data_IF_184962462072
#
_entry.id   IF_184962462072
#
_cell.length_a   1.000
_cell.length_b   1.000
_cell.length_c   1.000
_cell.angle_alpha   90.00
_cell.angle_beta   90.00
_cell.angle_gamma   90.00
#
_symmetry.space_group_name_H-M   'P 1'
#
loop_
_entity.id
_entity.type
_entity.pdbx_description
1 polymer ?
#
# COMPACT_ATOMS: atom_id res chain seq x y z
N UNK A 1 -18.55 -3.65 16.96
CA UNK A 1 -19.39 -4.48 17.86
C UNK A 1 -18.94 -6.04 17.03
N UNK A 2 -17.97 -6.31 17.22
CA UNK A 2 -17.27 -7.73 17.40
C UNK A 2 -17.89 -8.39 18.62
N UNK A 3 -19.36 -9.09 18.49
CA UNK A 3 -19.07 -9.88 19.87
C UNK A 3 -18.30 -11.04 20.03
N UNK A 4 -17.21 -11.12 21.24
CA UNK A 4 -16.37 -11.93 21.10
C UNK A 4 -17.45 -13.17 21.43
N UNK A 5 -17.09 -14.06 20.14
CA UNK A 5 -18.06 -15.69 20.25
C UNK A 5 -17.04 -15.96 20.97
N UNK A 6 -17.53 -16.39 22.45
CA UNK A 6 -17.51 -17.35 23.60
C UNK A 6 -18.19 -18.60 23.09
N UNK A 7 -17.98 -18.98 21.85
CA UNK A 7 -18.04 -20.03 21.78
C UNK A 7 -16.56 -21.22 22.94
N UNK A 8 -17.10 -21.73 23.33
CA UNK A 8 -16.23 -23.15 24.12
C UNK A 8 -15.88 -24.34 22.76
N UNK A 9 -14.50 -23.92 22.96
CA UNK A 9 -14.20 -25.21 21.12
C UNK A 9 -14.12 -26.82 21.68
N UNK A 10 -15.46 -26.97 21.65
CA UNK A 10 -15.92 -28.48 22.08
C UNK A 10 -16.42 -29.14 20.41
N UNK A 11 -16.41 -28.41 19.62
CA UNK A 11 -16.71 -28.79 18.38
C UNK A 11 -15.64 -28.28 17.29
N UNK A 12 -14.97 -29.56 16.36
CA UNK A 12 -14.30 -28.86 15.20
C UNK A 12 -15.28 -28.67 14.09
N UNK A 13 -15.55 -27.96 13.18
CA UNK A 13 -16.54 -27.64 12.30
C UNK A 13 -15.82 -27.47 11.30
N UNK A 14 -16.09 -28.42 9.56
CA UNK A 14 -15.35 -28.17 8.44
C UNK A 14 -16.34 -27.19 8.04
N UNK A 15 -15.57 -26.52 7.36
CA UNK A 15 -16.57 -25.33 6.40
C UNK A 15 -15.54 -25.46 5.34
N UNK A 16 -16.25 -25.82 4.17
CA UNK A 16 -16.24 -26.21 2.72
C UNK A 16 -16.33 -24.71 2.01
N UNK A 17 -15.34 -23.98 1.67
CA UNK A 17 -15.69 -22.87 0.57
C UNK A 17 -15.32 -23.29 -0.79
N UNK A 18 -16.64 -23.38 -1.66
CA UNK A 18 -16.47 -23.79 -2.79
C UNK A 18 -15.79 -22.65 -3.50
N UNK A 19 -14.86 -23.57 -4.14
CA UNK A 19 -13.95 -22.73 -5.30
C UNK A 19 -14.73 -22.39 -6.14
N UNK A 20 -15.63 -21.60 -6.53
CA UNK A 20 -16.12 -21.61 -8.07
C UNK A 20 -14.87 -20.45 -8.63
N UNK A 21 -15.06 -21.40 -10.05
CA UNK A 21 -13.65 -21.07 -10.44
C UNK A 21 -13.09 -19.77 -10.17
N UNK A 22 -12.15 -20.13 -10.14
CA UNK A 22 -10.98 -18.72 -9.75
C UNK A 22 -10.60 -17.92 -10.53
N UNK A 23 -11.02 -17.56 -11.78
CA UNK A 23 -11.09 -16.90 -12.77
C UNK A 23 -10.80 -15.29 -12.16
N UNK A 24 -9.45 -15.31 -12.66
CA UNK A 24 -8.16 -13.74 -12.26
C UNK A 24 -9.39 -12.55 -12.94
N UNK A 25 -10.34 -12.33 -12.56
CA UNK A 25 -10.70 -11.36 -14.02
C UNK A 25 -10.33 -9.81 -13.01
N UNK A 26 -9.42 -9.24 -12.45
CA UNK A 26 -9.18 -7.97 -11.80
C UNK A 26 -8.10 -7.11 -12.04
N UNK A 27 -8.50 -7.07 -13.96
CA UNK A 27 -8.03 -5.64 -14.52
C UNK A 27 -8.78 -4.20 -14.55
N UNK A 28 -9.73 -4.62 -12.98
CA UNK A 28 -11.08 -3.36 -13.15
C UNK A 28 -11.34 -3.20 -11.67
N UNK A 29 -11.45 -2.04 -11.43
CA UNK A 29 -11.83 -1.63 -9.83
C UNK A 29 -10.41 -1.08 -8.88
N UNK A 30 -9.65 -2.01 -9.13
CA UNK A 30 -8.43 -1.81 -8.17
C UNK A 30 -8.69 -1.89 -6.60
N UNK A 31 -9.56 -3.08 -6.51
CA UNK A 31 -10.12 -3.48 -5.01
C UNK A 31 -11.32 -2.39 -5.04
N UNK A 32 -11.10 -1.51 -3.69
CA UNK A 32 -12.10 -0.91 -3.29
C UNK A 32 -12.16 0.98 -3.79
N UNK A 33 -10.84 0.95 -4.81
CA UNK A 33 -10.56 1.97 -5.41
C UNK A 33 -11.73 2.71 -5.82
N UNK A 34 -12.48 1.90 -7.13
CA UNK A 34 -13.76 2.19 -7.91
C UNK A 34 -15.03 2.65 -7.10
N UNK A 35 -15.41 1.81 -5.96
CA UNK A 35 -16.25 2.60 -4.83
C UNK A 35 -15.89 3.75 -4.80
N UNK A 36 -14.40 4.23 -4.34
CA UNK A 36 -14.04 4.98 -3.84
C UNK A 36 -14.15 6.48 -4.74
N UNK A 37 -13.73 6.09 -5.85
CA UNK A 37 -13.96 6.94 -7.50
C UNK A 37 -15.48 7.51 -7.45
N UNK A 38 -16.66 6.57 -7.48
CA UNK A 38 -17.76 6.53 -7.79
C UNK A 38 -18.13 7.96 -6.49
N UNK A 39 -17.97 7.53 -5.12
CA UNK A 39 -18.35 8.36 -4.06
C UNK A 39 -17.69 9.60 -3.69
N UNK A 40 -16.27 9.96 -4.50
CA UNK A 40 -15.82 11.15 -4.95
C UNK A 40 -16.16 11.84 -5.78
N UNK A 41 -16.66 11.19 -6.91
CA UNK A 41 -17.64 11.93 -8.07
C UNK A 41 -19.02 12.10 -7.45
N UNK A 42 -19.87 11.81 -6.37
CA UNK A 42 -20.93 11.59 -6.51
C UNK A 42 -21.74 10.74 -7.33
N UNK A 43 -21.43 9.73 -8.31
CA UNK A 43 -21.88 8.85 -9.22
C UNK A 43 -22.33 7.84 -8.01
N UNK A 44 -23.80 7.31 -8.24
CA UNK A 44 -24.55 6.23 -7.62
C UNK A 44 -23.59 4.79 -8.33
N UNK A 45 -23.23 4.36 -7.49
CA UNK A 45 -22.82 2.97 -7.44
C UNK A 45 -23.65 1.81 -8.40
N UNK A 46 -24.59 1.99 -9.28
CA UNK A 46 -25.37 0.85 -10.41
C UNK A 46 -24.78 0.65 -11.27
N UNK A 47 -25.85 -0.52 -12.06
CA UNK A 47 -25.69 -1.64 -12.29
C UNK A 47 -24.91 -0.43 -14.13
N UNK A 48 -26.00 1.19 -14.41
CA UNK A 48 -25.95 1.59 -15.42
C UNK A 48 -24.74 2.63 -15.22
N UNK A 49 -24.43 2.79 -14.28
CA UNK A 49 -23.27 4.06 -14.01
C UNK A 49 -21.84 2.91 -14.26
N UNK A 50 -22.03 2.22 -14.04
CA UNK A 50 -20.60 1.10 -13.93
C UNK A 50 -20.79 0.12 -15.55
N UNK A 51 -21.59 0.16 -16.08
CA UNK A 51 -21.46 -0.52 -17.86
C UNK A 51 -21.08 0.80 -18.67
N UNK A 52 -21.44 2.43 -18.36
CA UNK A 52 -21.15 3.73 -18.68
C UNK A 52 -19.84 3.83 -18.34
N UNK A 53 -19.23 4.03 -17.05
CA UNK A 53 -17.99 4.39 -16.79
C UNK A 53 -16.91 2.96 -16.66
N UNK A 54 -17.02 1.90 -17.43
CA UNK A 54 -16.66 0.77 -17.66
C UNK A 54 -15.00 1.04 -18.03
N UNK A 55 -14.95 1.53 -19.44
CA UNK A 55 -13.80 2.22 -19.42
C UNK A 55 -12.69 3.17 -18.95
N UNK A 56 -13.37 3.66 -17.94
CA UNK A 56 -12.14 4.19 -16.75
C UNK A 56 -12.07 3.44 -15.79
N UNK A 57 -12.69 2.56 -15.43
CA UNK A 57 -12.30 1.64 -14.49
C UNK A 57 -11.22 0.18 -14.88
N UNK A 58 -10.54 0.74 -15.88
CA UNK A 58 -9.21 -0.45 -15.91
C UNK A 58 -8.25 0.37 -14.64
N UNK A 59 -7.46 -0.69 -14.16
CA UNK A 59 -6.81 -0.52 -12.80
C UNK A 59 -5.33 0.69 -13.03
N UNK A 60 -4.61 0.03 -14.98
CA UNK A 60 -4.11 1.29 -15.04
C UNK A 60 -4.46 2.50 -15.21
N UNK A 61 -5.67 2.79 -15.72
CA UNK A 61 -6.58 4.37 -15.75
C UNK A 61 -6.52 4.98 -14.46
N UNK A 62 -7.14 3.98 -13.25
CA UNK A 62 -7.36 4.06 -12.10
C UNK A 62 -6.05 5.19 -11.69
N UNK A 63 -5.17 4.30 -11.54
CA UNK A 63 -3.66 4.39 -10.65
C UNK A 63 -2.96 5.72 -11.42
N UNK A 64 -3.03 5.68 -12.87
CA UNK A 64 -2.44 6.90 -13.44
C UNK A 64 -3.06 8.37 -12.62
N UNK A 65 -4.36 8.12 -12.81
CA UNK A 65 -5.45 9.41 -12.46
C UNK A 65 -5.36 9.79 -11.10
N UNK A 66 -5.20 8.35 -10.39
CA UNK A 66 -4.89 8.87 -8.43
C UNK A 66 -3.06 9.38 -8.41
N UNK A 67 -2.41 8.83 -8.90
CA UNK A 67 -0.69 9.62 -8.90
C UNK A 67 -0.74 11.17 -9.94
N UNK A 68 -1.70 10.98 -10.77
CA UNK A 68 -1.39 12.51 -11.49
C UNK A 68 -2.32 13.51 -10.61
N UNK A 69 -3.34 13.18 -9.77
CA UNK A 69 -4.31 13.56 -9.38
C UNK A 69 -3.88 14.42 -7.73
N UNK A 70 -2.80 13.57 -7.23
CA UNK A 70 -2.23 13.76 -6.20
C UNK A 70 -3.21 13.06 -4.97
N UNK A 71 -4.18 12.55 -5.49
CA UNK A 71 -5.56 12.47 -4.42
C UNK A 71 -5.16 11.24 -3.82
N UNK A 72 -3.09 10.09 -4.22
CA UNK A 72 -3.15 9.05 -3.18
C UNK A 72 -2.48 9.97 -2.39
N UNK A 73 -2.13 11.05 -1.90
CA UNK A 73 -1.87 11.66 -0.48
C UNK A 73 -2.76 11.98 0.54
N UNK A 74 -4.45 11.76 0.08
CA UNK A 74 -5.29 12.00 0.37
C UNK A 74 -6.17 10.22 0.76
N UNK A 75 -5.82 9.32 0.82
CA UNK A 75 -5.77 7.96 0.70
C UNK A 75 -5.04 6.98 1.25
N UNK A 76 -5.72 6.49 2.66
CA UNK A 76 -4.56 5.63 3.32
C UNK A 76 -5.07 4.19 2.71
N UNK A 77 -3.76 3.79 2.03
CA UNK A 77 -3.91 2.24 1.45
C UNK A 77 -2.51 1.53 1.96
N UNK A 78 -2.52 0.98 2.70
CA UNK A 78 -1.91 -0.10 3.48
C UNK A 78 -2.34 -1.47 3.51
N UNK A 79 -0.71 -2.24 3.49
CA UNK A 79 -0.93 -3.59 3.60
C UNK A 79 -0.04 -4.01 4.69
N UNK A 80 -0.44 -4.43 5.82
CA UNK A 80 0.44 -5.11 7.15
C UNK A 80 0.46 -6.17 7.33
N UNK A 81 1.17 -7.56 7.69
CA UNK A 81 1.20 -8.39 8.20
C UNK A 81 1.44 -8.27 10.05
N UNK A 82 0.93 -9.08 10.65
CA UNK A 82 0.76 -9.10 12.08
C UNK A 82 0.88 -10.70 12.16
N UNK A 83 1.51 -10.91 13.71
CA UNK A 83 1.76 -12.09 13.96
C UNK A 83 0.41 -12.93 14.63
N UNK A 84 -0.02 -13.81 14.39
CA UNK A 84 -1.17 -14.80 14.60
C UNK A 84 -1.51 -14.20 15.63
N UNK A 85 -0.82 -14.87 16.76
CA UNK A 85 -0.75 -14.14 18.23
C UNK A 85 -1.28 -13.20 19.08
N UNK A 86 -1.00 -11.64 18.32
CA UNK A 86 -1.07 -10.95 17.88
C UNK A 86 -2.73 -10.22 17.40
N UNK A 87 -2.85 -11.01 16.63
CA UNK A 87 -4.34 -10.59 15.51
C UNK A 87 -5.48 -10.16 16.31
N UNK A 88 -5.96 -10.23 17.70
CA UNK A 88 -6.92 -9.88 18.43
C UNK A 88 -6.90 -8.69 18.95
N UNK A 89 -5.37 -8.28 19.67
CA UNK A 89 -5.17 -6.58 19.74
C UNK A 89 -4.85 -5.70 18.33
N UNK A 90 -4.17 -6.48 17.76
CA UNK A 90 -4.57 -5.69 16.47
C UNK A 90 -6.14 -5.32 15.61
N UNK A 91 -6.91 -6.36 15.79
CA UNK A 91 -8.20 -5.88 15.14
C UNK A 91 -8.87 -5.39 16.04
N UNK A 92 -8.66 -5.36 17.68
CA UNK A 92 -9.52 -4.58 18.52
C UNK A 92 -9.00 -2.80 18.65
N UNK A 93 -7.44 -2.90 17.86
CA UNK A 93 -6.66 -1.63 17.72
C UNK A 93 -7.78 -0.36 16.68
N UNK A 94 -7.63 -1.41 15.35
CA UNK A 94 -8.20 -1.24 13.98
C UNK A 94 -9.28 -0.79 14.23
N UNK A 95 -10.50 -1.68 15.13
CA UNK A 95 -11.89 -1.32 15.57
C UNK A 95 -11.48 0.33 15.95
N UNK A 96 -11.14 0.29 16.70
CA UNK A 96 -10.84 1.66 17.73
C UNK A 96 -10.73 2.73 17.34
N UNK A 97 -9.26 2.73 16.38
CA UNK A 97 -8.45 3.91 15.92
C UNK A 97 -9.40 4.20 14.58
N UNK A 98 -9.62 3.30 13.52
CA UNK A 98 -9.91 3.60 12.68
C UNK A 98 -11.48 3.18 11.75
N UNK A 99 -11.90 2.31 12.41
CA UNK A 99 -13.54 2.07 12.25
C UNK A 99 -13.58 1.34 11.02
N UNK A 100 -12.88 0.72 10.27
CA UNK A 100 -12.68 0.13 8.98
C UNK A 100 -13.23 -1.27 8.91
N UNK A 101 -14.28 -1.03 7.73
CA UNK A 101 -14.85 -2.41 7.73
C UNK A 101 -15.47 -2.65 6.06
N UNK A 102 -15.55 -3.22 5.51
CA UNK A 102 -14.46 -4.75 5.69
C UNK A 102 -13.21 -4.60 5.78
N UNK A 103 -12.74 -5.55 6.83
CA UNK A 103 -11.22 -5.75 6.88
C UNK A 103 -10.78 -7.07 5.61
N UNK A 104 -9.58 -6.46 4.91
CA UNK A 104 -9.11 -7.63 4.25
C UNK A 104 -8.25 -8.26 4.96
N UNK A 105 -8.15 -9.58 5.08
CA UNK A 105 -7.20 -10.75 5.32
C UNK A 105 -6.63 -11.72 4.84
N UNK A 106 -5.20 -11.98 4.90
CA UNK A 106 -4.83 -13.26 3.70
C UNK A 106 -3.84 -13.66 4.67
N UNK A 107 -3.70 -14.88 4.49
CA UNK A 107 -2.93 -15.53 5.30
C UNK A 107 -1.14 -15.49 4.89
N UNK A 108 -0.47 -15.17 5.66
CA UNK A 108 1.21 -15.36 4.76
C UNK A 108 2.26 -16.24 5.77
N UNK A 109 2.87 -17.44 4.76
CA UNK A 109 3.56 -17.90 5.36
C UNK A 109 5.07 -17.17 5.44
N UNK A 110 5.68 -16.95 6.54
CA UNK A 110 6.78 -16.10 6.06
C UNK A 110 8.13 -16.44 6.36
N UNK A 111 7.90 -17.81 6.70
CA UNK A 111 9.67 -18.53 6.75
C UNK A 111 9.56 -18.96 4.96
N UNK A 112 10.99 -19.09 5.05
CA UNK A 112 11.38 -18.87 3.64
C UNK A 112 12.41 -20.02 3.40
N UNK A 113 12.25 -21.20 2.96
CA UNK A 113 13.04 -22.33 2.94
C UNK A 113 13.89 -22.60 1.52
N UNK A 114 14.01 -21.04 0.68
CA UNK A 114 15.19 -21.15 -0.52
C UNK A 114 16.46 -21.56 -0.39
N UNK A 115 17.05 -21.32 -0.86
CA UNK A 115 18.64 -21.77 -0.89
C UNK A 115 19.12 -20.38 -0.70
N UNK A 116 18.53 -19.06 -1.09
CA UNK A 116 18.69 -17.38 -0.98
C UNK A 116 18.17 -16.67 -0.34
N UNK A 117 17.25 -17.36 0.81
CA UNK A 117 16.35 -16.91 1.60
C UNK A 117 17.12 -15.95 2.56
N UNK A 118 18.40 -16.04 2.83
CA UNK A 118 18.69 -15.38 3.90
C UNK A 118 19.42 -13.95 3.43
N UNK A 119 19.38 -13.35 1.66
CA UNK A 119 19.69 -12.03 1.40
C UNK A 119 18.65 -10.95 0.96
N UNK A 120 18.87 -9.72 1.39
CA UNK A 120 18.03 -8.70 0.77
C UNK A 120 17.25 -8.49 2.11
N UNK A 121 16.37 -7.59 1.81
CA UNK A 121 15.78 -6.54 2.79
C UNK A 121 14.97 -7.49 4.04
N UNK A 122 14.93 -8.72 3.59
CA UNK A 122 13.96 -9.80 4.22
C UNK A 122 14.63 -11.01 4.56
N UNK A 123 16.12 -10.86 5.09
CA UNK A 123 16.75 -12.15 4.94
C UNK A 123 16.88 -13.03 6.78
N UNK A 124 16.09 -12.19 7.13
CA UNK A 124 15.34 -12.49 9.06
C UNK A 124 14.63 -13.80 8.49
N UNK A 125 13.82 -13.38 7.47
CA UNK A 125 12.76 -14.65 7.59
C UNK A 125 13.37 -16.02 7.01
N UNK A 126 14.67 -16.18 6.40
CA UNK A 126 14.96 -17.80 6.42
C UNK A 126 15.06 -18.78 7.85
N UNK A 127 15.49 -17.36 8.68
CA UNK A 127 15.52 -18.33 10.21
C UNK A 127 14.86 -18.43 10.88
N UNK A 128 12.98 -18.13 10.55
CA UNK A 128 12.22 -18.11 11.01
C UNK A 128 11.34 -20.26 11.07
N UNK A 129 11.22 -20.63 12.22
CA UNK A 129 10.66 -21.50 12.35
C UNK A 129 9.39 -21.67 10.93
N UNK A 130 8.59 -22.33 10.03
CA UNK A 130 7.10 -22.44 9.43
C UNK A 130 6.40 -22.91 10.61
N UNK A 131 6.48 -23.89 11.53
CA UNK A 131 5.96 -23.43 12.48
C UNK A 131 5.25 -23.23 13.75
N UNK A 132 6.14 -22.00 14.00
CA UNK A 132 5.98 -21.08 15.02
C UNK A 132 5.07 -20.40 14.81
N UNK A 133 4.31 -18.99 15.41
CA UNK A 133 3.79 -18.25 15.43
C UNK A 133 4.20 -17.07 14.28
N UNK A 134 5.47 -16.95 15.06
CA UNK A 134 6.68 -15.85 14.00
C UNK A 134 6.98 -16.03 13.06
N UNK A 135 6.58 -17.64 12.42
CA UNK A 135 6.94 -17.59 10.74
C UNK A 135 5.21 -17.60 9.97
N UNK A 136 4.73 -17.10 10.74
CA UNK A 136 3.28 -16.82 9.88
C UNK A 136 2.67 -15.24 10.34
N UNK A 137 2.49 -14.64 9.41
CA UNK A 137 1.94 -13.24 9.65
C UNK A 137 0.06 -13.03 9.14
N UNK A 138 -0.15 -13.09 9.45
CA UNK A 138 -1.98 -12.77 8.93
C UNK A 138 -1.92 -11.23 7.93
N UNK A 139 -1.66 -11.06 6.91
CA UNK A 139 -2.09 -9.68 6.26
C UNK A 139 -3.00 -8.99 6.62
N UNK A 140 -3.45 -7.70 6.81
CA UNK A 140 -4.56 -6.93 6.78
C UNK A 140 -4.25 -5.69 5.93
N UNK A 141 -5.28 -5.66 5.09
CA UNK A 141 -5.16 -4.74 4.06
C UNK A 141 -6.36 -3.70 4.38
N UNK A 142 -5.63 -2.30 4.60
CA UNK A 142 -6.48 -1.00 5.40
C UNK A 142 -6.30 -0.54 4.56
N UNK A 143 -7.89 0.50 4.20
CA UNK A 143 -8.36 1.38 3.33
C UNK A 143 -8.97 2.22 3.58
N UNK A 144 -8.18 3.34 4.12
CA UNK A 144 -9.08 4.56 4.59
C UNK A 144 -9.23 5.95 3.69
N UNK A 145 -10.81 6.15 3.20
CA UNK A 145 -10.63 7.04 2.31
C UNK A 145 -11.04 8.55 3.14
N UNK A 146 -11.27 9.07 2.20
CA UNK A 146 -11.93 10.97 2.92
C UNK A 146 -11.30 11.28 3.52
N UNK A 147 -10.03 11.12 3.83
CA UNK A 147 -8.99 12.00 4.45
C UNK A 147 -9.21 13.44 4.08
N UNK A 148 -9.77 14.45 4.59
CA UNK A 148 -9.92 15.85 4.39
C UNK A 148 -8.55 16.41 4.13
N UNK A 149 -7.53 16.28 4.49
CA UNK A 149 -6.36 16.88 5.07
C UNK A 149 -4.84 15.61 4.99
N UNK A 150 -3.65 16.10 4.30
CA UNK A 150 -2.46 15.95 4.36
C UNK A 150 -2.04 15.22 5.23
N UNK A 151 -1.86 16.16 6.42
CA UNK A 151 -1.21 15.76 7.44
C UNK A 151 -2.25 14.83 8.03
N UNK A 152 -2.95 14.57 8.26
CA UNK A 152 -4.08 13.55 8.89
C UNK A 152 -3.68 12.14 8.14
N UNK A 153 -3.48 12.37 7.05
CA UNK A 153 -3.05 10.73 6.49
C UNK A 153 -2.19 10.21 6.63
N UNK A 154 -0.79 11.40 6.88
CA UNK A 154 0.42 11.14 7.74
C UNK A 154 0.31 10.67 9.03
N UNK A 155 -0.18 11.02 9.71
CA UNK A 155 -0.44 11.07 11.21
C UNK A 155 -1.34 9.51 10.77
N UNK A 156 -2.08 9.09 10.59
CA UNK A 156 -2.65 7.96 10.84
C UNK A 156 -1.96 6.82 10.09
N UNK A 157 -0.85 7.21 9.00
CA UNK A 157 -0.10 6.33 8.81
C UNK A 157 1.01 6.16 9.85
N UNK A 158 1.67 6.74 10.31
CA UNK A 158 2.20 6.73 11.17
C UNK A 158 1.86 6.04 12.60
N UNK A 159 0.56 6.35 13.08
CA UNK A 159 -0.57 5.80 13.86
C UNK A 159 -0.51 3.57 13.62
N UNK A 160 -0.47 3.63 12.28
CA UNK A 160 -0.40 2.24 11.96
C UNK A 160 0.83 1.79 11.85
N UNK A 161 2.21 2.27 11.87
CA UNK A 161 3.45 2.49 11.31
C UNK A 161 3.83 2.13 12.74
N UNK A 162 3.11 2.58 14.08
CA UNK A 162 3.82 2.49 15.13
C UNK A 162 3.27 1.25 15.80
N UNK A 163 1.67 0.75 15.99
CA UNK A 163 1.13 -0.29 15.80
C UNK A 163 1.59 -1.70 15.45
N UNK A 164 2.14 -1.41 14.15
CA UNK A 164 2.87 -2.63 13.64
C UNK A 164 4.18 -3.06 13.91
N UNK A 165 4.68 -1.59 14.60
CA UNK A 165 6.17 -2.25 14.99
C UNK A 165 5.64 -2.89 16.41
N UNK A 166 5.35 -1.71 17.12
CA UNK A 166 4.95 -2.79 18.71
C UNK A 166 4.44 -4.06 18.88
N UNK A 167 3.37 -4.62 18.06
CA UNK A 167 3.20 -5.89 17.56
C UNK A 167 4.26 -7.03 16.90
N UNK A 168 5.58 -6.57 16.49
CA UNK A 168 6.82 -7.26 15.91
C UNK A 168 6.12 -7.70 14.42
N UNK A 169 5.15 -6.76 13.83
CA UNK A 169 4.41 -6.76 12.41
C UNK A 169 5.57 -6.32 11.08
N UNK A 170 5.09 -6.33 10.04
CA UNK A 170 6.05 -6.48 9.08
C UNK A 170 4.78 -5.27 8.06
N UNK A 171 5.24 -4.35 7.52
CA UNK A 171 4.42 -3.24 6.51
C UNK A 171 5.16 -3.52 4.97
N UNK A 172 4.64 -3.51 4.05
CA UNK A 172 4.84 -3.87 2.68
C UNK A 172 5.37 -2.64 1.79
N UNK A 173 6.05 -2.49 1.22
CA UNK A 173 6.98 -2.09 0.91
C UNK A 173 6.37 -1.18 -0.66
N UNK A 174 5.01 -1.06 -0.72
CA UNK A 174 4.35 -0.67 -2.18
C UNK A 174 3.57 0.56 -1.69
N UNK A 175 2.88 0.70 -0.83
CA UNK A 175 2.91 1.89 -0.65
C UNK A 175 3.74 3.12 -0.07
N UNK A 176 3.43 3.92 0.29
CA UNK A 176 3.76 5.41 1.27
C UNK A 176 4.37 4.63 2.76
N UNK A 177 5.35 4.95 2.69
CA UNK A 177 6.53 4.66 4.26
C UNK A 177 6.57 6.09 5.06
N UNK A 178 5.70 6.38 6.03
CA UNK A 178 5.80 7.29 7.14
C UNK A 178 7.55 7.23 7.83
N UNK A 179 8.06 6.95 8.06
CA UNK A 179 9.02 5.75 9.06
C UNK A 179 9.99 7.46 8.36
N UNK A 180 10.51 7.40 9.55
CA UNK A 180 11.89 7.99 9.67
C UNK A 180 12.82 7.18 8.84
N UNK A 181 14.23 7.37 8.60
CA UNK A 181 15.20 6.81 8.08
C UNK A 181 16.08 5.47 9.25
N UNK A 182 15.87 6.11 9.92
CA UNK A 182 16.62 5.02 11.15
C UNK A 182 15.38 3.99 11.77
N UNK A 183 13.99 4.54 12.01
CA UNK A 183 13.36 3.83 12.03
C UNK A 183 12.64 2.73 11.25
N UNK A 184 13.09 3.23 9.79
CA UNK A 184 12.67 2.17 8.26
C UNK A 184 13.88 1.38 8.70
N UNK A 185 15.17 1.39 8.74
CA UNK A 185 16.27 0.38 8.68
C UNK A 185 16.06 -0.59 10.20
N UNK A 186 15.37 0.16 11.25
CA UNK A 186 15.11 -0.53 12.75
C UNK A 186 14.55 -1.88 11.86
N UNK A 187 13.43 -2.19 11.11
CA UNK A 187 12.95 -2.78 10.79
C UNK A 187 13.11 -3.65 8.91
N UNK A 188 14.00 -3.84 8.62
CA UNK A 188 14.78 -4.67 7.77
C UNK A 188 16.30 -4.65 7.91
N UNK A 189 17.01 -5.59 7.27
CA UNK A 189 18.27 -5.86 7.66
C UNK A 189 18.56 -5.14 6.33
N UNK A 190 19.67 -3.63 6.25
CA UNK A 190 20.31 -3.21 5.72
C UNK A 190 21.70 -3.95 5.40
N UNK A 191 22.33 -4.32 6.02
CA UNK A 191 23.23 -4.79 5.89
C UNK A 191 23.11 -5.88 4.74
N UNK A 192 22.44 -6.87 5.03
CA UNK A 192 21.93 -8.07 3.72
C UNK A 192 21.32 -7.15 2.60
N UNK A 193 20.77 -6.21 2.50
CA UNK A 193 20.52 -5.52 1.46
C UNK A 193 21.49 -4.65 0.99
N UNK A 194 22.32 -4.29 1.38
CA UNK A 194 23.76 -3.06 0.79
C UNK A 194 24.57 -4.54 0.06
N UNK A 195 25.09 -5.50 1.04
CA UNK A 195 25.37 -6.81 0.26
C UNK A 195 25.42 -6.68 -0.96
N UNK A 196 23.71 -7.41 -1.05
CA UNK A 196 22.91 -7.87 -2.16
C UNK A 196 23.54 -6.45 -3.82
N UNK A 197 22.99 -5.29 -3.36
CA UNK A 197 23.43 -3.87 -3.96
C UNK A 197 24.50 -4.17 -4.46
N UNK A 198 25.61 -4.12 -3.75
CA UNK A 198 26.84 -4.44 -4.03
C UNK A 198 27.44 -4.97 -5.32
N UNK A 199 26.91 -6.44 -4.39
CA UNK A 199 27.25 -7.35 -5.86
C UNK A 199 26.70 -7.70 -6.89
N UNK A 200 25.52 -6.56 -7.41
CA UNK A 200 25.16 -6.88 -8.36
C UNK A 200 25.00 -5.28 -9.30
N UNK A 201 26.18 -4.53 -8.76
CA UNK A 201 26.40 -3.04 -9.02
C UNK A 201 25.21 -2.03 -9.25
N UNK A 202 24.20 -2.32 -8.28
CA UNK A 202 23.21 -1.05 -7.71
C UNK A 202 23.29 0.14 -6.80
N UNK A 203 24.53 -0.13 -6.78
CA UNK A 203 24.46 1.59 -5.58
C UNK A 203 24.54 2.63 -6.13
N UNK A 204 24.33 3.04 -7.58
CA UNK A 204 24.35 3.76 -8.53
C UNK A 204 23.07 3.95 -8.00
N UNK A 205 21.96 2.90 -7.86
CA UNK A 205 20.52 3.68 -7.61
C UNK A 205 20.08 4.09 -6.20
N UNK A 206 18.80 4.74 -6.17
CA UNK A 206 18.38 4.80 -4.79
C UNK A 206 17.86 3.68 -4.30
N UNK A 207 17.83 4.25 -2.66
CA UNK A 207 17.71 3.00 -2.13
C UNK A 207 16.36 2.68 -1.73
N UNK A 208 15.70 1.72 -1.58
CA UNK A 208 14.04 1.19 -1.71
C UNK A 208 13.91 2.29 -0.39
N UNK A 209 14.24 2.75 0.33
CA UNK A 209 13.65 3.72 1.74
C UNK A 209 13.46 4.97 0.47
N UNK A 210 14.85 5.03 -0.16
CA UNK A 210 14.60 6.50 -1.15
C UNK A 210 13.20 6.38 -2.19
N UNK A 211 12.83 5.25 -2.22
CA UNK A 211 11.37 5.30 -3.03
C UNK A 211 10.02 5.27 -2.39
N UNK A 212 10.65 4.58 -1.01
CA UNK A 212 8.88 4.54 -0.82
C UNK A 212 8.48 5.64 0.36
N UNK A 213 9.69 6.79 1.02
CA UNK A 213 9.65 7.36 1.70
C UNK A 213 8.70 8.49 1.47
N UNK A 214 7.71 9.32 2.42
CA UNK A 214 6.87 10.26 1.77
C UNK A 214 7.93 11.50 1.78
N UNK A 215 8.17 12.58 0.71
CA UNK A 215 8.53 13.61 0.78
C UNK A 215 7.73 15.01 1.53
N UNK A 216 8.26 15.01 2.62
CA UNK A 216 7.81 15.85 3.28
C UNK A 216 8.17 17.73 3.00
N UNK A 217 9.03 17.87 2.07
CA UNK A 217 9.55 19.33 1.63
C UNK A 217 9.09 19.34 0.42
N UNK A 218 8.34 18.41 -0.44
CA UNK A 218 7.96 19.20 -2.29
C UNK A 218 7.16 20.44 -2.27
N UNK A 219 6.67 20.82 -0.72
CA UNK A 219 5.67 22.23 -0.25
C UNK A 219 6.00 23.08 -0.40
N UNK A 220 7.51 23.21 0.40
CA UNK A 220 8.54 24.73 0.86
C UNK A 220 8.65 25.33 -0.62
N UNK A 221 8.58 25.10 -1.39
CA UNK A 221 9.13 25.53 -2.86
C UNK A 221 8.17 25.90 -4.03
N UNK A 222 6.83 26.41 -3.09
CA UNK A 222 5.90 27.08 -4.15
C UNK A 222 5.86 28.60 -3.47
N UNK A 223 6.92 29.17 -3.97
CA UNK A 223 6.66 30.73 -4.07
C UNK A 223 5.17 31.44 -3.84
N UNK A 224 5.03 32.76 -3.20
CA UNK A 224 3.73 33.60 -3.06
C UNK A 224 2.96 33.44 -4.23
N UNK A 225 3.30 32.97 -5.71
CA UNK A 225 2.29 33.76 -6.46
C UNK A 225 1.65 32.11 -6.81
N UNK A 226 1.88 31.22 -6.59
CA UNK A 226 1.28 30.03 -6.97
C UNK A 226 -0.21 29.21 -6.61
N UNK A 227 -0.44 30.05 -5.45
CA UNK A 227 -2.01 29.61 -4.98
C UNK A 227 -3.05 29.38 -5.65
N UNK A 228 -2.67 30.60 -6.34
CA UNK A 228 -4.52 30.16 -7.63
C UNK A 228 -4.83 29.38 -8.48
N UNK A 229 -3.50 28.38 -9.07
CA UNK A 229 -3.63 26.89 -9.15
C UNK A 229 -3.87 26.24 -8.56
N UNK A 230 -3.48 26.07 -7.16
CA UNK A 230 -3.38 25.30 -6.24
C UNK A 230 -4.88 25.67 -5.86
N UNK A 231 -5.05 26.51 -5.63
CA UNK A 231 -6.78 27.05 -5.07
C UNK A 231 -7.75 25.98 -6.12
N UNK A 232 -8.09 26.66 -7.37
CA UNK A 232 -8.23 25.56 -8.13
C UNK A 232 -8.51 23.86 -8.42
N UNK A 233 -6.98 23.51 -8.35
CA UNK A 233 -6.71 22.48 -8.23
C UNK A 233 -7.24 21.87 -6.69
N UNK A 234 -7.43 22.48 -5.71
CA UNK A 234 -8.44 22.11 -4.21
C UNK A 234 -9.47 22.48 -4.08
N UNK A 235 -10.10 22.53 -4.95
CA UNK A 235 -11.68 22.07 -5.31
C UNK A 235 -12.01 21.18 -5.63
N UNK A 236 -12.75 20.58 -4.90
CA UNK A 236 -13.51 19.34 -5.04
C UNK A 236 -14.48 20.08 -5.74
N UNK A 237 -15.19 18.65 -7.11
CA UNK A 237 -14.53 18.09 -7.62
C UNK A 237 -13.47 18.03 -9.02
N UNK A 238 -13.01 19.44 -9.02
CA UNK A 238 -12.35 19.87 -10.36
C UNK A 238 -10.75 19.00 -10.47
N UNK A 239 -10.22 18.62 -9.48
CA UNK A 239 -9.06 17.75 -9.09
C UNK A 239 -9.57 16.55 -10.15
N UNK A 240 -10.44 15.68 -9.73
CA UNK A 240 -10.47 14.91 -10.35
C UNK A 240 -11.19 14.48 -11.93
N UNK A 241 -11.76 15.61 -11.87
CA UNK A 241 -12.31 15.81 -13.31
C UNK A 241 -11.22 16.26 -14.67
N UNK A 242 -10.32 17.09 -13.82
CA UNK A 242 -9.03 16.97 -15.25
C UNK A 242 -8.26 15.90 -15.16
N UNK A 243 -8.27 15.04 -14.10
CA UNK A 243 -7.44 13.56 -14.18
C UNK A 243 -7.85 12.77 -15.18
N UNK A 244 -9.32 12.68 -15.52
CA UNK A 244 -10.09 11.84 -16.06
C UNK A 244 -9.56 12.53 -17.83
N UNK A 245 -9.80 13.86 -17.96
CA UNK A 245 -9.58 14.23 -19.08
C UNK A 245 -7.92 13.97 -19.36
N UNK A 246 -7.02 14.80 -18.29
CA UNK A 246 -5.56 14.39 -18.94
C UNK A 246 -5.56 12.95 -19.30
N UNK A 247 -6.07 11.63 -18.27
CA UNK A 247 -6.01 10.40 -18.87
C UNK A 247 -6.16 10.13 -20.18
N UNK A 248 -7.42 10.47 -20.55
CA UNK A 248 -8.36 10.26 -22.20
C UNK A 248 -7.20 10.98 -22.40
N UNK A 249 -6.83 12.33 -22.73
CA UNK A 249 -6.18 12.79 -23.87
C UNK A 249 -4.73 13.24 -23.72
N UNK A 250 -3.65 12.39 -22.65
CA UNK A 250 -2.38 12.35 -22.46
C UNK A 250 -2.34 11.14 -21.88
N UNK A 251 -1.18 11.19 -22.84
CA UNK A 251 -0.63 9.99 -23.58
C UNK A 251 0.62 9.61 -23.21
N UNK A 252 0.94 8.09 -23.04
CA UNK A 252 2.12 7.65 -22.30
C UNK A 252 3.43 8.49 -21.89
N UNK A 253 3.89 9.20 -20.92
CA UNK A 253 4.59 10.38 -20.67
C UNK A 253 5.70 9.83 -19.67
N UNK A 254 5.69 8.42 -19.48
CA UNK A 254 6.38 7.69 -18.32
C UNK A 254 7.96 7.25 -18.62
N UNK A 255 8.21 7.35 -19.99
CA UNK A 255 9.57 7.19 -20.25
C UNK A 255 10.29 8.45 -20.64
N UNK A 256 10.66 9.15 -19.84
CA UNK A 256 12.15 10.32 -19.89
C UNK A 256 12.96 9.66 -19.40
N UNK A 257 13.52 8.86 -20.28
CA UNK A 257 15.34 8.17 -20.39
C UNK A 257 16.06 9.19 -19.44
N UNK A 258 16.06 8.74 -18.24
CA UNK A 258 17.85 9.67 -17.98
C UNK A 258 18.21 8.26 -18.20
N UNK A 259 19.39 8.67 -18.75
CA UNK A 259 20.44 7.47 -19.09
C UNK A 259 21.80 7.77 -17.92
N UNK A 260 21.78 7.48 -16.62
CA UNK A 260 22.39 7.68 -15.97
C UNK A 260 23.44 6.45 -15.30
N UNK A 261 22.52 5.19 -15.36
CA UNK A 261 23.42 4.00 -14.88
C UNK A 261 23.25 3.04 -15.68
N UNK A 262 24.68 3.47 -17.36
CA UNK A 262 24.62 2.60 -18.50
C UNK A 262 26.44 2.11 -18.37
N UNK A 263 26.59 2.46 -17.60
CA UNK A 263 28.55 2.18 -17.36
C UNK A 263 28.86 0.50 -17.26
N UNK A 264 27.96 0.12 -15.87
CA UNK A 264 29.29 -0.96 -15.23
C UNK A 264 27.91 -2.55 -15.53
N UNK A 265 27.24 -2.72 -16.28
CA UNK A 265 26.70 -4.11 -16.61
C UNK A 265 27.15 -5.22 -17.73
N UNK A 266 28.12 -4.35 -17.83
CA UNK A 266 28.87 -5.28 -18.49
C UNK A 266 29.86 -5.51 -18.47
N UNK A 267 30.49 -6.53 -17.31
CA UNK A 267 31.53 -7.39 -17.29
C UNK A 267 31.21 -7.86 -15.65
N UNK A 268 30.40 -9.15 -16.14
CA UNK A 268 30.47 -10.47 -14.77
C UNK A 268 29.83 -11.30 -15.83
#
# INVERSE_FOLDING_TARGET
MLEKITVTPDASFTEYVPIVDYLFRYDRGGFWVAKYSFNYFLIPFNRITRFILNPLMYTRTIYKALHHSGLADFYMVQDVGVPYDKMDAFVDWLETTFGIYPLWLWLLRLARDSPNAEHGLHSDFARLDKNTPEGRLMNFGIWVAGLIDRDACIHKNRLLEQKVRELSGRTWLYAHACYTKDEFWSHYDRHSYDLVRVKYGASCLPSVYDKVMVDNQQNAAMGTVAWLPVMFWAIWPMRGLYDVLMTIFGGDYLMKRRSVCRKNIKQS
#
